data_IF_813510946227
#
_entry.id   IF_813510946227
#
_cell.length_a   1.000
_cell.length_b   1.000
_cell.length_c   1.000
_cell.angle_alpha   90.00
_cell.angle_beta   90.00
_cell.angle_gamma   90.00
#
_symmetry.space_group_name_H-M   'P 1'
#
loop_
_entity.id
_entity.type
_entity.pdbx_description
1 polymer ?
#
# COMPACT_ATOMS: atom_id res chain seq x y z
N UNK A 1 -15.40 0.52 -4.06
CA UNK A 1 -13.75 0.24 -4.03
C UNK A 1 -13.33 0.49 -2.30
N UNK A 2 -13.06 -0.46 -1.77
CA UNK A 2 -12.33 0.04 -0.45
C UNK A 2 -10.87 -0.25 -0.45
N UNK A 3 -10.26 0.44 0.30
CA UNK A 3 -8.81 0.47 0.02
C UNK A 3 -8.21 0.56 1.65
N UNK A 4 -7.19 -0.42 1.74
CA UNK A 4 -6.38 -0.10 2.92
C UNK A 4 -5.14 0.64 2.30
N UNK A 5 -4.56 1.46 3.19
CA UNK A 5 -3.57 2.54 3.42
C UNK A 5 -2.31 2.16 3.92
N UNK A 6 -1.69 0.81 3.53
CA UNK A 6 -0.27 0.85 3.82
C UNK A 6 0.79 1.29 3.92
N UNK A 7 1.31 1.76 4.76
CA UNK A 7 2.58 2.43 5.17
C UNK A 7 3.12 2.65 6.18
N UNK A 8 4.19 2.65 6.06
CA UNK A 8 5.02 3.09 7.76
C UNK A 8 4.17 5.13 8.65
N UNK A 9 4.41 5.07 9.23
CA UNK A 9 2.90 5.64 10.24
C UNK A 9 3.63 6.18 11.41
N UNK A 10 5.00 5.85 11.79
CA UNK A 10 5.78 6.08 12.78
C UNK A 10 6.33 7.42 13.28
N UNK A 11 6.44 8.39 12.26
CA UNK A 11 7.05 9.56 12.36
C UNK A 11 5.97 11.07 11.84
N UNK A 12 6.03 11.92 12.25
CA UNK A 12 5.03 13.06 11.84
C UNK A 12 4.83 13.10 10.24
N UNK A 13 6.13 12.97 9.63
CA UNK A 13 6.26 12.99 8.33
C UNK A 13 5.47 12.05 7.63
N UNK A 14 5.47 11.34 8.10
CA UNK A 14 4.92 9.98 7.55
C UNK A 14 3.29 9.96 7.71
N UNK A 15 2.95 9.97 8.82
CA UNK A 15 1.50 10.28 9.60
C UNK A 15 0.88 11.73 8.74
N UNK A 16 1.60 12.70 8.70
CA UNK A 16 0.63 14.22 7.80
C UNK A 16 0.91 13.70 6.02
N UNK A 17 1.31 12.45 5.18
CA UNK A 17 1.69 11.90 4.12
C UNK A 17 0.25 11.28 4.24
N UNK A 18 0.46 10.04 5.22
CA UNK A 18 -0.65 9.33 5.05
C UNK A 18 -2.31 9.68 5.27
N UNK A 19 -2.39 10.84 6.44
CA UNK A 19 -3.29 11.45 6.59
C UNK A 19 -3.95 12.05 4.89
N UNK A 20 -3.14 13.01 4.42
CA UNK A 20 -3.64 13.82 3.33
C UNK A 20 -3.71 12.82 1.82
N UNK A 21 -2.92 11.91 1.56
CA UNK A 21 -3.50 10.81 1.05
C UNK A 21 -4.50 10.28 0.91
N UNK A 22 -4.78 9.42 2.27
CA UNK A 22 -6.24 8.97 2.73
C UNK A 22 -7.29 10.04 1.93
N UNK A 23 -7.34 11.34 2.21
CA UNK A 23 -8.00 12.70 1.79
C UNK A 23 -8.09 12.65 0.29
N UNK A 24 -6.89 12.95 -0.64
CA UNK A 24 -6.99 12.75 -1.59
C UNK A 24 -7.96 11.74 -2.30
N UNK A 25 -7.47 10.39 -1.79
CA UNK A 25 -8.49 8.85 -2.34
C UNK A 25 -9.72 9.20 -2.09
N UNK A 26 -10.32 9.37 -0.96
CA UNK A 26 -11.60 9.80 -0.42
C UNK A 26 -12.40 10.66 -1.39
N UNK A 27 -11.22 11.82 -1.97
CA UNK A 27 -11.72 12.76 -2.79
C UNK A 27 -12.31 12.08 -3.99
N UNK A 28 -11.28 10.86 -4.39
CA UNK A 28 -11.80 10.24 -5.71
C UNK A 28 -12.97 9.18 -5.89
N UNK A 29 -13.35 9.33 -4.70
CA UNK A 29 -14.50 8.50 -4.12
C UNK A 29 -14.33 6.64 -3.51
N UNK A 30 -13.41 6.86 -3.19
CA UNK A 30 -12.84 5.38 -2.46
C UNK A 30 -13.40 5.87 -1.04
N UNK A 31 -13.69 4.61 -0.50
CA UNK A 31 -13.31 4.16 0.92
C UNK A 31 -12.09 3.65 1.55
N UNK A 32 -11.78 4.68 2.26
CA UNK A 32 -10.24 4.44 2.23
C UNK A 32 -10.36 4.05 3.82
N UNK A 33 -9.35 2.89 4.48
CA UNK A 33 -9.07 2.85 6.13
C UNK A 33 -7.64 2.92 6.29
N UNK A 34 -7.32 3.94 7.00
CA UNK A 34 -5.87 4.73 7.33
C UNK A 34 -5.61 4.31 8.68
N UNK A 35 -4.26 3.44 8.71
CA UNK A 35 -4.05 3.29 10.16
C UNK A 35 -4.19 4.00 10.93
N UNK A 36 -3.31 5.58 10.81
CA UNK A 36 -3.44 6.46 11.82
C UNK A 36 -4.59 7.04 11.61
N UNK A 37 -5.77 6.61 11.21
CA UNK A 37 -6.86 7.28 11.88
C UNK A 37 -7.70 5.76 12.84
N UNK A 38 -6.83 5.08 13.20
CA UNK A 38 -7.90 3.81 13.67
C UNK A 38 -7.38 3.26 14.92
N UNK A 39 -7.96 3.30 15.95
CA UNK A 39 -7.97 1.98 16.92
C UNK A 39 -7.03 0.94 16.85
N UNK A 40 -5.88 0.72 17.87
CA UNK A 40 -5.82 0.73 18.67
C UNK A 40 -4.47 2.07 18.83
N UNK A 41 -3.91 2.86 16.98
CA UNK A 41 -3.48 3.81 16.92
C UNK A 41 -3.70 5.04 17.09
N UNK A 42 -4.76 5.55 17.56
CA UNK A 42 -5.18 6.82 17.91
C UNK A 42 -5.24 7.14 18.96
N UNK A 43 -5.42 6.12 19.96
CA UNK A 43 -5.52 6.32 21.43
C UNK A 43 -4.48 6.22 22.18
N UNK A 44 -3.17 6.87 22.70
CA UNK A 44 -1.99 6.58 23.11
C UNK A 44 -2.42 6.92 24.69
N UNK A 45 -3.73 6.94 25.26
CA UNK A 45 -3.89 6.30 26.76
C UNK A 45 -3.78 5.43 27.18
N UNK A 46 -3.72 4.53 26.31
CA UNK A 46 -4.35 2.77 26.63
C UNK A 46 -2.74 2.13 26.69
N UNK A 47 -3.47 1.54 28.00
CA UNK A 47 -2.53 0.36 28.59
C UNK A 47 -2.13 -0.99 27.95
N UNK A 48 -3.12 -0.77 27.31
CA UNK A 48 -3.35 -2.77 27.01
C UNK A 48 -3.47 -3.08 25.47
N UNK A 49 -2.62 -2.27 25.03
CA UNK A 49 -2.23 -2.67 23.80
C UNK A 49 -1.48 -3.23 23.86
N UNK A 50 -1.14 -4.86 23.14
CA UNK A 50 -0.39 -5.68 22.21
C UNK A 50 -0.40 -5.56 21.21
N UNK A 51 0.90 -5.94 20.84
CA UNK A 51 1.28 -6.61 19.60
C UNK A 51 0.32 -7.22 18.43
N UNK A 52 0.05 -8.60 19.73
CA UNK A 52 -1.24 -9.70 18.94
C UNK A 52 -2.25 -8.43 18.73
N UNK A 53 -3.06 -7.35 19.75
CA UNK A 53 -4.20 -6.77 19.35
C UNK A 53 -3.80 -6.13 17.80
N UNK A 54 -2.64 -5.02 17.69
CA UNK A 54 -2.54 -4.48 16.79
C UNK A 54 -2.59 -5.69 15.43
N UNK A 55 -1.87 -6.57 15.43
CA UNK A 55 -2.46 -7.45 14.61
C UNK A 55 -3.60 -8.24 14.04
N UNK A 56 -4.41 -8.54 15.21
CA UNK A 56 -5.82 -8.56 14.50
C UNK A 56 -6.93 -7.73 14.17
N UNK A 57 -6.47 -6.44 14.45
CA UNK A 57 -6.92 -5.10 14.14
C UNK A 57 -6.38 -5.08 12.31
N UNK A 58 -4.89 -4.87 12.37
CA UNK A 58 -4.89 -4.61 10.79
C UNK A 58 -5.42 -5.51 9.85
N UNK A 59 -5.11 -6.80 10.36
CA UNK A 59 -5.86 -8.02 9.65
C UNK A 59 -7.24 -8.34 9.06
N UNK A 60 -8.04 -8.05 9.99
CA UNK A 60 -9.01 -7.70 10.03
C UNK A 60 -9.59 -6.62 9.25
N UNK A 61 -8.97 -5.10 9.25
CA UNK A 61 -9.36 -3.96 8.58
C UNK A 61 -8.52 -4.53 6.70
N UNK A 62 -7.37 -4.93 6.64
CA UNK A 62 -7.11 -6.19 5.05
C UNK A 62 -7.93 -6.29 4.78
N UNK A 63 -8.47 -7.67 5.45
CA UNK A 63 -9.59 -8.12 4.81
C UNK A 63 -10.75 -7.86 4.82
N UNK A 64 -11.22 -6.66 5.31
CA UNK A 64 -12.35 -5.59 4.88
C UNK A 64 -12.56 -4.87 3.67
N UNK A 65 -11.27 -4.71 3.11
CA UNK A 65 -10.83 -4.12 1.91
C UNK A 65 -10.44 -5.12 0.56
N UNK A 66 -10.73 -4.26 -0.32
CA UNK A 66 -10.59 -4.99 -1.82
C UNK A 66 -9.22 -4.73 -2.40
N UNK A 67 -8.69 -3.74 -2.20
CA UNK A 67 -7.05 -3.21 -2.85
C UNK A 67 -6.21 -2.85 -1.55
N UNK A 68 -5.39 -3.09 -1.44
CA UNK A 68 -4.29 -3.07 -0.76
C UNK A 68 -3.03 -1.80 -1.32
N UNK A 69 -3.25 -0.57 -0.77
CA UNK A 69 -2.25 0.11 -1.82
C UNK A 69 -0.84 -0.27 -0.69
N UNK A 70 0.12 -0.08 -1.05
CA UNK A 70 1.47 -0.77 -0.12
C UNK A 70 2.77 0.43 -0.97
N UNK A 71 2.46 1.48 -0.06
CA UNK A 71 3.57 2.74 -0.13
C UNK A 71 4.61 1.83 0.21
N UNK A 72 5.91 1.93 -0.89
CA UNK A 72 6.77 0.79 -1.60
C UNK A 72 8.05 1.68 -0.52
N UNK A 73 8.14 0.78 0.87
CA UNK A 73 9.08 1.18 1.57
C UNK A 73 9.97 -0.28 2.72
N UNK A 74 11.05 -0.01 3.09
CA UNK A 74 11.76 -0.94 4.43
C UNK A 74 10.77 -1.45 5.57
N UNK A 75 9.56 -0.75 5.39
CA UNK A 75 8.76 -0.87 6.48
C UNK A 75 8.05 -2.75 6.58
N UNK A 76 8.65 -3.35 7.45
CA UNK A 76 8.13 -4.85 7.62
C UNK A 76 6.68 -4.96 7.81
N UNK A 77 5.93 -4.51 8.48
CA UNK A 77 4.70 -3.92 8.84
C UNK A 77 3.59 -4.05 6.93
N UNK A 78 3.72 -2.64 6.51
CA UNK A 78 3.24 -2.75 5.41
C UNK A 78 3.93 -3.86 3.89
N UNK A 79 4.93 -4.54 4.66
CA UNK A 79 5.72 -6.06 3.53
C UNK A 79 4.56 -7.07 3.94
N UNK A 80 4.51 -7.37 5.09
CA UNK A 80 3.47 -8.12 6.23
C UNK A 80 2.25 -8.13 5.29
N UNK A 81 1.53 -7.05 5.61
CA UNK A 81 0.18 -6.58 4.76
C UNK A 81 0.41 -7.01 3.18
N UNK A 82 1.44 -6.74 2.80
CA UNK A 82 1.63 -6.54 1.20
C UNK A 82 1.33 -8.39 0.86
N UNK A 83 2.30 -9.02 1.27
CA UNK A 83 2.05 -10.01 1.33
C UNK A 83 0.52 -11.04 1.68
N UNK A 84 0.49 -10.82 2.35
CA UNK A 84 -1.09 -11.38 2.60
C UNK A 84 -2.23 -11.09 2.00
N UNK A 85 -2.47 -9.68 2.01
CA UNK A 85 -3.50 -9.42 0.55
C UNK A 85 -2.66 -10.27 -0.77
N UNK A 86 -1.81 -10.20 -0.74
CA UNK A 86 -1.23 -10.71 -1.92
C UNK A 86 -1.55 -12.37 -1.78
N UNK A 87 -1.72 -12.88 -1.06
CA UNK A 87 -2.39 -14.40 -0.99
C UNK A 87 -3.72 -14.33 -0.65
N UNK A 88 -4.56 -13.74 -0.41
CA UNK A 88 -6.27 -13.74 -0.07
C UNK A 88 -5.86 -13.36 -1.94
N UNK A 89 -6.09 -12.20 -2.64
CA UNK A 89 -6.11 -12.19 -4.03
C UNK A 89 -5.62 -13.20 -4.76
N UNK A 90 -5.16 -13.95 -4.66
CA UNK A 90 -4.79 -15.19 -5.59
C UNK A 90 -5.66 -16.60 -5.30
N UNK A 91 -5.28 -16.53 -4.04
CA UNK A 91 -5.44 -18.36 -3.64
C UNK A 91 -6.53 -18.40 -2.73
N UNK A 92 -7.24 -17.31 -1.70
CA UNK A 92 -8.15 -17.34 -1.65
C UNK A 92 -9.50 -16.91 -2.14
N UNK A 93 -9.83 -15.58 -2.45
CA UNK A 93 -11.02 -15.03 -3.20
C UNK A 93 -10.53 -13.94 -3.88
N UNK A 94 -10.19 -14.14 -5.23
CA UNK A 94 -9.93 -13.29 -6.43
C UNK A 94 -11.11 -12.19 -7.09
N UNK A 95 -12.42 -12.56 -6.51
CA UNK A 95 -13.34 -12.33 -6.80
C UNK A 95 -13.65 -10.67 -5.64
N UNK A 96 -13.09 -10.96 -4.68
CA UNK A 96 -13.65 -10.12 -3.39
C UNK A 96 -12.47 -9.13 -3.55
N UNK A 97 -10.88 -10.21 -3.51
CA UNK A 97 -9.65 -9.33 -2.79
C UNK A 97 -9.29 -8.86 -4.34
N UNK A 98 -8.66 -7.58 -5.14
CA UNK A 98 -8.42 -7.39 -6.47
C UNK A 98 -7.06 -7.37 -6.01
N UNK A 99 -6.44 -7.25 -5.22
CA UNK A 99 -4.73 -7.10 -5.11
C UNK A 99 -3.90 -6.31 -4.48
N UNK A 100 -2.97 -6.35 -4.79
CA UNK A 100 -1.58 -5.08 -4.24
C UNK A 100 -1.75 -4.13 -5.13
N UNK A 101 -1.68 -2.68 -4.98
CA UNK A 101 -0.97 -1.39 -6.13
C UNK A 101 0.37 -1.28 -5.23
N UNK A 102 1.48 -1.00 -5.81
CA UNK A 102 2.54 -0.03 -5.08
C UNK A 102 2.37 1.08 -5.86
N UNK A 103 2.71 2.12 -4.25
CA UNK A 103 3.05 3.85 -4.53
C UNK A 103 4.93 3.78 -4.24
N UNK A 104 5.78 4.13 -5.14
CA UNK A 104 7.18 4.11 -4.60
C UNK A 104 7.47 5.65 -5.09
N UNK A 105 7.30 6.38 -4.51
CA UNK A 105 7.34 7.86 -4.48
C UNK A 105 8.84 8.41 -4.55
N UNK A 106 10.25 7.49 -4.05
CA UNK A 106 11.34 7.66 -4.51
C UNK A 106 12.21 8.47 -5.64
N UNK A 107 12.43 9.61 -5.73
CA UNK A 107 12.21 10.10 -6.95
C UNK A 107 13.95 9.61 -8.00
N UNK A 108 14.62 9.17 -6.89
CA UNK A 108 15.90 8.22 -7.87
C UNK A 108 15.29 7.15 -8.35
N UNK A 109 14.29 6.92 -8.56
CA UNK A 109 13.76 5.31 -9.09
C UNK A 109 13.72 5.72 -10.78
N UNK A 110 13.29 7.23 -11.18
CA UNK A 110 13.10 7.82 -12.27
C UNK A 110 14.48 8.00 -13.14
N UNK A 111 15.33 7.08 -12.42
CA UNK A 111 16.91 7.32 -13.12
C UNK A 111 17.21 6.41 -13.76
N UNK A 112 17.35 6.50 -14.96
CA UNK A 112 17.57 5.48 -15.80
C UNK A 112 18.73 4.65 -15.37
N UNK A 113 18.74 3.52 -14.83
CA UNK A 113 20.43 3.08 -14.33
C UNK A 113 21.34 2.97 -15.77
N UNK A 114 22.50 3.28 -15.38
CA UNK A 114 23.36 2.94 -16.10
C UNK A 114 23.75 1.64 -16.94
N UNK A 115 24.13 1.22 -17.76
CA UNK A 115 24.14 -0.27 -18.70
C UNK A 115 25.30 -1.10 -17.92
N UNK A 116 26.46 -0.22 -17.80
CA UNK A 116 27.80 -0.85 -17.56
C UNK A 116 28.18 -0.90 -16.16
N UNK A 117 27.32 0.26 -15.42
CA UNK A 117 27.67 0.41 -13.86
C UNK A 117 26.77 -0.58 -12.96
N UNK A 118 27.49 -0.82 -11.76
CA UNK A 118 27.09 -1.21 -10.70
C UNK A 118 27.22 -1.16 -9.76
N UNK A 119 26.18 -1.71 -8.58
CA UNK A 119 26.33 -1.12 -7.05
C UNK A 119 26.07 0.33 -6.69
N UNK A 120 26.83 0.86 -5.98
CA UNK A 120 26.26 2.58 -5.36
C UNK A 120 27.14 3.00 -6.77
N UNK A 121 27.64 2.90 -7.55
CA UNK A 121 28.28 3.69 -8.92
C UNK A 121 27.00 3.77 -10.08
N UNK A 122 25.73 2.65 -10.01
CA UNK A 122 24.73 3.02 -10.57
C UNK A 122 23.35 3.37 -9.67
N UNK A 123 22.84 3.99 -10.05
CA UNK A 123 21.96 5.32 -9.43
C UNK A 123 20.13 3.98 -9.67
N UNK A 124 20.45 2.65 -9.90
CA UNK A 124 19.23 1.73 -9.59
C UNK A 124 19.13 1.46 -8.16
N UNK A 125 18.11 2.78 -7.92
CA UNK A 125 17.88 2.21 -6.39
C UNK A 125 17.14 0.92 -5.92
N UNK A 126 17.58 0.27 -5.18
CA UNK A 126 17.30 -0.97 -4.71
C UNK A 126 16.22 -1.15 -3.97
N UNK A 127 15.18 -1.63 -4.30
CA UNK A 127 14.14 -2.06 -3.85
C UNK A 127 13.93 -3.80 -3.78
N UNK A 128 13.54 -4.30 -2.17
CA UNK A 128 13.84 -5.83 -2.49
C UNK A 128 12.62 -6.48 -3.93
N UNK A 129 13.32 -7.50 -4.14
CA UNK A 129 13.05 -7.65 -5.57
C UNK A 129 11.76 -8.42 -5.03
N UNK A 130 11.42 -9.38 -4.25
CA UNK A 130 10.50 -10.09 -3.85
C UNK A 130 9.25 -9.04 -4.03
N UNK A 131 9.50 -8.37 -2.88
CA UNK A 131 7.98 -7.36 -2.68
C UNK A 131 7.84 -6.48 -4.58
N UNK A 132 8.75 -6.30 -4.98
CA UNK A 132 8.29 -5.71 -6.47
C UNK A 132 7.78 -6.79 -7.41
N UNK A 133 8.73 -8.06 -7.55
CA UNK A 133 7.87 -8.87 -8.22
C UNK A 133 6.29 -9.19 -8.05
N UNK A 134 6.17 -9.69 -6.62
CA UNK A 134 4.96 -9.51 -6.05
C UNK A 134 4.06 -8.21 -6.57
N UNK A 135 4.57 -7.03 -6.56
CA UNK A 135 3.53 -6.02 -6.75
C UNK A 135 3.41 -6.13 -8.41
N UNK A 136 4.24 -6.05 -9.46
CA UNK A 136 4.26 -6.27 -11.02
C UNK A 136 2.72 -7.81 -11.06
N UNK A 137 3.14 -8.59 -10.57
CA UNK A 137 2.33 -9.73 -10.75
C UNK A 137 1.08 -9.06 -10.05
N UNK A 138 0.71 -8.49 -9.27
CA UNK A 138 -0.44 -8.03 -9.01
C UNK A 138 -1.44 -6.98 -9.66
N UNK A 139 -1.38 -5.56 -8.78
CA UNK A 139 -1.72 -4.36 -9.89
C UNK A 139 -1.02 -3.58 -10.24
N UNK A 140 0.32 -3.54 -9.85
CA UNK A 140 1.32 -2.98 -10.68
C UNK A 140 2.31 -2.22 -9.48
N UNK A 141 2.98 -1.15 -9.95
CA UNK A 141 3.62 -0.03 -9.00
C UNK A 141 4.28 1.02 -10.00
N UNK A 142 3.73 2.02 -9.17
CA UNK A 142 3.89 3.46 -9.36
C UNK A 142 4.30 4.17 -9.13
N UNK A 143 4.71 5.21 -9.76
CA UNK A 143 5.85 6.46 -9.50
C UNK A 143 5.48 7.58 -8.88
N UNK A 144 3.73 8.22 -8.91
CA UNK A 144 3.26 9.23 -8.26
C UNK A 144 1.55 8.38 -7.99
N UNK A 145 1.40 9.38 -7.42
CA UNK A 145 0.28 9.35 -6.86
C UNK A 145 -1.16 9.54 -7.82
N UNK A 146 -1.18 10.23 -8.93
CA UNK A 146 -1.91 10.27 -9.70
C UNK A 146 -2.29 9.57 -10.78
N UNK A 147 -0.99 8.66 -11.36
CA UNK A 147 -1.02 7.85 -12.12
C UNK A 147 -1.43 6.32 -11.76
N UNK A 148 -1.38 6.19 -10.06
CA UNK A 148 -1.89 5.09 -9.67
C UNK A 148 -3.24 5.53 -9.20
N UNK A 149 -3.59 6.79 -9.09
CA UNK A 149 -5.43 6.95 -9.00
C UNK A 149 -5.85 6.50 -9.85
N UNK A 150 -5.50 7.11 -11.20
CA UNK A 150 -5.66 6.75 -12.28
C UNK A 150 -6.49 5.01 -12.82
N UNK A 151 -5.26 4.37 -12.48
CA UNK A 151 -5.48 3.16 -12.53
C UNK A 151 -6.42 2.53 -11.27
N UNK A 152 -6.48 2.58 -10.07
CA UNK A 152 -7.37 2.71 -9.27
C UNK A 152 -8.88 2.60 -9.98
N UNK A 153 -9.19 3.84 -10.09
CA UNK A 153 -10.19 4.27 -11.39
C UNK A 153 -10.60 3.19 -12.40
N UNK A 154 -10.03 2.99 -12.67
CA UNK A 154 -9.66 1.77 -14.14
C UNK A 154 -10.38 0.49 -13.52
N UNK A 155 -9.83 -0.11 -12.51
CA UNK A 155 -9.77 -1.66 -11.86
C UNK A 155 -11.08 -1.12 -11.08
N UNK A 156 -11.67 -0.04 -10.31
CA UNK A 156 -12.97 0.06 -10.11
C UNK A 156 -14.24 -0.17 -11.16
N UNK A 157 -13.95 0.63 -12.16
CA UNK A 157 -15.02 -0.30 -13.23
C UNK A 157 -14.28 -1.35 -14.17
N UNK A 158 -13.72 -1.85 -14.02
CA UNK A 158 -13.60 -3.02 -14.28
C UNK A 158 -14.00 -4.49 -13.59
N UNK A 159 -14.02 -3.78 -12.20
CA UNK A 159 -14.48 -4.85 -11.61
C UNK A 159 -15.96 -4.65 -10.51
N UNK A 160 -16.26 -3.43 -10.44
CA UNK A 160 -17.63 -3.34 -9.92
C UNK A 160 -18.54 -2.48 -11.04
N UNK A 161 -18.56 -2.99 -12.45
CA UNK A 161 -18.89 -2.15 -13.42
C UNK A 161 -18.89 -0.98 -13.41
N UNK A 162 -19.04 -0.41 -14.69
CA UNK A 162 -19.69 1.34 -14.78
C UNK A 162 -20.67 1.54 -14.03
N UNK A 163 -20.72 3.13 -13.09
CA UNK A 163 -22.31 3.35 -12.97
C UNK A 163 -23.10 4.12 -14.12
#
# INVERSE_FOLDING_TARGET
>A
MKLYLAGPMFTAAEEAHNLRLAAKLRAHGFAVFCPNESEPSSDKTRTDITPRLIYDVDIEAVESCNVLICQVSEDSGTNWESGYMDCLSRHVDPTRYYGVIGLATDIRLRTPPHPERRGVENQAFYINALVIGGLQGSLGVYLDEDTMIARLEEIRREREGAP
#
